data_IF_964037532556
#
_entry.id   IF_964037532556
#
_cell.length_a   1.000
_cell.length_b   1.000
_cell.length_c   1.000
_cell.angle_alpha   90.00
_cell.angle_beta   90.00
_cell.angle_gamma   90.00
#
_symmetry.space_group_name_H-M   'P 1'
#
loop_
_entity.id
_entity.type
_entity.pdbx_description
1 polymer ?
#
# COMPACT_ATOMS: atom_id res chain seq x y z
N UNK A 1 12.55 -67.26 -26.48
CA UNK A 1 12.45 -68.08 -25.19
C UNK A 1 12.09 -66.44 -24.29
N UNK A 2 10.43 -66.66 -24.26
CA UNK A 2 9.95 -65.57 -23.75
C UNK A 2 10.55 -65.11 -21.97
N UNK A 3 10.22 -64.06 -21.69
CA UNK A 3 10.33 -64.04 -20.19
C UNK A 3 9.29 -62.46 -20.33
N UNK A 4 7.83 -62.69 -19.77
CA UNK A 4 7.12 -61.69 -19.49
C UNK A 4 7.11 -60.66 -17.93
N UNK A 5 7.22 -59.20 -17.63
CA UNK A 5 7.67 -59.23 -16.18
C UNK A 5 6.92 -57.99 -16.79
N UNK A 6 5.37 -58.18 -16.01
CA UNK A 6 4.06 -57.08 -15.72
C UNK A 6 4.30 -56.69 -14.09
N UNK A 7 4.79 -54.97 -13.57
CA UNK A 7 4.66 -54.91 -12.14
C UNK A 7 3.80 -53.91 -12.53
N UNK A 8 2.44 -54.13 -11.99
CA UNK A 8 1.81 -53.55 -11.76
C UNK A 8 1.64 -52.27 -10.25
N UNK A 9 1.98 -50.93 -10.17
CA UNK A 9 2.03 -50.34 -8.96
C UNK A 9 0.71 -49.23 -9.22
N UNK A 10 -0.24 -50.07 -8.18
CA UNK A 10 -1.88 -49.39 -8.09
C UNK A 10 -1.07 -48.01 -7.15
N UNK A 11 -1.19 -46.80 -7.38
CA UNK A 11 -1.35 -45.96 -6.35
C UNK A 11 -3.23 -45.27 -6.33
N UNK A 12 -3.65 -45.65 -4.85
CA UNK A 12 -4.46 -45.69 -4.34
C UNK A 12 -5.08 -43.98 -4.87
N UNK A 13 -6.72 -44.11 -5.06
CA UNK A 13 -7.41 -43.03 -4.92
C UNK A 13 -7.61 -42.67 -3.74
N UNK A 14 -7.12 -42.14 -3.46
CA UNK A 14 -7.84 -41.22 -1.99
C UNK A 14 -8.89 -39.87 -2.39
N UNK A 15 -10.17 -40.43 -2.73
CA UNK A 15 -11.45 -40.40 -2.72
C UNK A 15 -11.07 -38.83 -1.40
N UNK A 16 -10.98 -37.85 -1.49
CA UNK A 16 -11.48 -36.69 -0.40
C UNK A 16 -10.77 -35.24 -0.75
N UNK A 17 -11.31 -35.17 -2.40
CA UNK A 17 -10.78 -34.22 -2.48
C UNK A 17 -12.12 -32.67 -2.45
N UNK A 18 -12.24 -32.36 -1.41
CA UNK A 18 -12.92 -30.93 -1.02
C UNK A 18 -13.18 -30.24 -2.75
N UNK A 19 -13.84 -30.51 -3.02
CA UNK A 19 -14.25 -29.86 -4.62
C UNK A 19 -14.86 -28.52 -3.96
N UNK A 20 -14.05 -27.26 -3.84
CA UNK A 20 -13.92 -26.08 -3.88
C UNK A 20 -13.84 -25.53 -5.45
N UNK A 21 -15.45 -26.00 -5.95
CA UNK A 21 -15.99 -25.55 -7.10
C UNK A 21 -16.73 -23.96 -6.85
N UNK A 22 -15.76 -22.99 -6.40
CA UNK A 22 -15.82 -21.73 -6.02
C UNK A 22 -15.33 -21.71 -7.67
N UNK A 23 -16.93 -21.47 -8.61
CA UNK A 23 -16.64 -20.53 -9.92
C UNK A 23 -16.77 -18.79 -9.30
N UNK A 24 -16.12 -18.99 -8.44
CA UNK A 24 -15.64 -17.60 -8.42
C UNK A 24 -14.41 -16.55 -8.92
N UNK A 25 -14.46 -17.16 -10.17
CA UNK A 25 -13.06 -15.97 -10.71
C UNK A 25 -13.74 -14.70 -10.58
N UNK A 26 -13.78 -14.42 -9.20
CA UNK A 26 -13.42 -12.70 -9.06
C UNK A 26 -12.12 -12.53 -9.19
N UNK A 27 -11.45 -12.61 -10.39
CA UNK A 27 -10.57 -11.94 -10.74
C UNK A 27 -11.06 -10.36 -10.56
N UNK A 28 -10.69 -9.82 -9.63
CA UNK A 28 -11.06 -8.51 -9.46
C UNK A 28 -10.49 -7.71 -10.59
N UNK A 29 -11.58 -7.33 -11.05
CA UNK A 29 -11.66 -7.04 -12.96
C UNK A 29 -10.99 -5.02 -12.99
N UNK A 30 -10.02 -5.07 -12.93
CA UNK A 30 -9.82 -3.81 -12.68
C UNK A 30 -9.93 -3.03 -13.78
N UNK A 31 -10.46 -2.08 -14.16
CA UNK A 31 -10.66 -0.90 -14.86
C UNK A 31 -10.00 -1.02 -16.29
N UNK A 32 -10.32 -0.76 -17.09
CA UNK A 32 -9.85 -0.48 -18.23
C UNK A 32 -8.89 0.52 -18.76
N UNK A 33 -9.17 1.47 -17.73
CA UNK A 33 -7.99 2.79 -17.57
C UNK A 33 -6.77 2.48 -16.38
N UNK A 34 -6.73 2.26 -15.27
CA UNK A 34 -6.30 0.98 -14.40
C UNK A 34 -5.31 -0.06 -15.03
N UNK A 35 -5.88 -0.94 -15.88
CA UNK A 35 -5.09 -1.38 -17.27
C UNK A 35 -3.94 -0.60 -18.03
N UNK A 36 -4.61 -0.05 -19.01
CA UNK A 36 -3.82 0.60 -19.75
C UNK A 36 -2.73 1.59 -18.97
N UNK A 37 -2.49 2.16 -17.91
CA UNK A 37 -1.58 2.30 -17.01
C UNK A 37 -0.44 1.19 -17.13
N UNK A 38 -1.15 -0.04 -16.43
CA UNK A 38 0.28 -1.31 -16.31
C UNK A 38 0.60 -1.42 -17.39
N UNK A 39 -0.36 -1.37 -18.49
CA UNK A 39 0.42 -1.80 -19.85
C UNK A 39 1.73 -0.91 -20.50
N UNK A 40 2.04 0.39 -19.71
CA UNK A 40 3.13 1.02 -19.84
C UNK A 40 4.63 0.38 -19.26
N UNK A 41 5.90 0.31 -19.84
CA UNK A 41 7.58 -0.01 -19.23
C UNK A 41 7.07 0.71 -18.32
N UNK A 42 7.26 1.45 -17.75
CA UNK A 42 7.68 2.65 -17.07
C UNK A 42 6.38 2.78 -16.33
N UNK A 43 6.11 2.82 -14.54
CA UNK A 43 5.07 3.74 -14.24
C UNK A 43 5.97 4.84 -13.31
N UNK A 44 6.11 5.95 -13.60
CA UNK A 44 6.53 7.03 -12.82
C UNK A 44 5.13 7.63 -11.91
N UNK A 45 5.77 9.00 -11.11
CA UNK A 45 4.86 9.80 -10.71
C UNK A 45 3.19 10.60 -11.58
N UNK A 46 3.89 10.51 -12.81
CA UNK A 46 2.65 11.00 -13.85
C UNK A 46 1.93 10.09 -14.16
N UNK A 47 1.78 8.49 -14.18
CA UNK A 47 1.37 7.15 -14.50
C UNK A 47 0.18 7.44 -12.66
N UNK A 48 1.31 7.28 -11.90
CA UNK A 48 0.53 7.15 -10.77
C UNK A 48 -0.71 8.11 -10.31
N UNK A 49 -0.60 10.22 -10.88
CA UNK A 49 -1.51 11.25 -10.40
C UNK A 49 -2.55 10.58 -11.34
N UNK A 50 -2.29 10.14 -12.58
CA UNK A 50 -3.51 9.39 -14.02
C UNK A 50 -4.16 8.71 -13.09
N UNK A 51 -3.74 7.56 -12.48
CA UNK A 51 -4.23 6.43 -11.30
C UNK A 51 -5.26 6.96 -10.15
N UNK A 52 -4.82 8.20 -9.49
CA UNK A 52 -5.26 9.05 -8.54
C UNK A 52 -6.62 9.81 -8.61
N UNK A 53 -6.14 10.49 -9.72
CA UNK A 53 -7.19 10.71 -10.36
C UNK A 53 -8.66 9.93 -10.83
N UNK A 54 -8.25 9.05 -11.68
CA UNK A 54 -9.30 8.38 -11.68
C UNK A 54 -9.94 7.61 -10.35
N UNK A 55 -9.20 7.16 -9.90
CA UNK A 55 -9.89 6.85 -8.23
C UNK A 55 -10.44 8.39 -7.41
N UNK A 56 -10.17 9.13 -7.91
CA UNK A 56 -10.97 10.07 -7.08
C UNK A 56 -12.33 10.17 -7.81
N UNK A 57 -12.50 10.34 -9.59
CA UNK A 57 -13.27 10.84 -9.84
C UNK A 57 -14.55 9.45 -9.20
N UNK A 58 -14.01 8.16 -9.43
CA UNK A 58 -14.55 6.86 -9.33
C UNK A 58 -15.49 7.03 -7.46
N UNK A 59 -14.48 7.80 -6.58
CA UNK A 59 -14.96 7.98 -5.28
C UNK A 59 -16.05 8.98 -5.40
N UNK A 60 -16.17 10.27 -6.24
CA UNK A 60 -16.88 11.50 -6.66
C UNK A 60 -18.10 10.78 -7.28
N UNK A 61 -18.58 9.64 -7.93
CA UNK A 61 -19.29 9.20 -8.41
C UNK A 61 -20.25 8.46 -7.68
N UNK A 62 -19.58 7.77 -6.68
CA UNK A 62 -20.15 7.20 -5.34
C UNK A 62 -20.77 8.04 -4.11
N UNK A 63 -21.00 9.84 -4.32
CA UNK A 63 -21.18 10.53 -3.76
C UNK A 63 -20.39 10.64 -2.18
N UNK A 64 -18.98 10.47 -2.81
CA UNK A 64 -18.02 11.34 -1.72
C UNK A 64 -17.14 12.28 -2.36
N UNK A 65 -16.42 12.76 -1.09
CA UNK A 65 -15.15 13.35 -2.28
C UNK A 65 -13.86 13.71 -1.20
N UNK A 66 -12.71 13.34 -2.16
CA UNK A 66 -11.32 13.58 -1.28
C UNK A 66 -10.87 15.24 -1.18
N UNK A 67 -10.40 15.06 0.44
CA UNK A 67 -9.96 16.82 0.59
C UNK A 67 -8.88 16.43 1.15
N UNK A 68 -7.61 17.49 1.37
CA UNK A 68 -6.86 17.55 1.97
C UNK A 68 -6.01 16.66 1.74
N UNK A 69 -5.20 16.25 0.03
CA UNK A 69 -4.35 15.93 -1.08
C UNK A 69 -3.37 16.67 -0.64
N UNK A 70 -2.79 15.33 -0.26
CA UNK A 70 -1.36 15.98 0.03
C UNK A 70 -0.26 13.98 0.23
N UNK A 71 1.19 14.40 -0.72
CA UNK A 71 2.02 13.67 -0.67
C UNK A 71 2.65 13.15 1.07
N UNK A 72 2.64 12.20 1.02
CA UNK A 72 3.14 11.36 2.03
C UNK A 72 4.63 11.79 3.16
N UNK A 73 5.03 13.13 3.66
CA UNK A 73 6.49 12.95 3.96
C UNK A 73 7.07 11.68 4.78
N UNK A 74 6.36 10.50 4.84
CA UNK A 74 7.20 9.44 5.36
C UNK A 74 7.34 8.84 4.63
N UNK A 75 7.04 8.45 3.39
CA UNK A 75 7.54 7.78 2.43
C UNK A 75 7.64 8.46 0.87
N UNK A 76 7.56 9.93 0.83
CA UNK A 76 7.66 10.82 -0.69
C UNK A 76 7.05 10.15 -1.33
N UNK A 77 5.90 9.37 -1.57
CA UNK A 77 5.55 8.31 -2.74
C UNK A 77 4.08 8.47 -3.00
N UNK A 78 3.53 8.72 -2.27
CA UNK A 78 2.12 7.97 -1.69
C UNK A 78 1.01 9.37 -1.66
N UNK A 79 0.02 9.20 -2.38
CA UNK A 79 -0.96 10.47 -1.97
C UNK A 79 -1.62 10.14 -0.82
N UNK A 80 -2.05 11.07 0.07
CA UNK A 80 -2.69 10.84 1.34
C UNK A 80 -4.05 11.44 0.91
N UNK A 81 -5.46 11.26 1.12
CA UNK A 81 -6.51 12.50 1.03
C UNK A 81 -7.58 12.20 2.49
N UNK A 82 -8.59 12.64 2.67
CA UNK A 82 -9.54 12.78 3.36
C UNK A 82 -11.01 11.96 2.61
N UNK A 83 -11.85 11.12 2.87
CA UNK A 83 -12.90 11.01 2.15
C UNK A 83 -14.13 10.91 3.15
N UNK A 84 -14.80 12.08 2.57
CA UNK A 84 -15.67 13.16 3.11
C UNK A 84 -16.91 12.50 2.29
N UNK A 85 -18.33 12.45 2.86
CA UNK A 85 -19.59 12.15 2.28
C UNK A 85 -20.01 13.72 1.49
N UNK A 86 -20.48 13.78 0.42
CA UNK A 86 -20.74 15.17 -0.18
C UNK A 86 -22.91 15.34 0.37
N UNK A 87 -22.39 16.31 1.24
CA UNK A 87 -23.52 16.94 1.41
C UNK A 87 -24.99 16.80 0.54
N UNK A 88 -25.99 16.06 0.91
CA UNK A 88 -27.26 15.95 -0.27
C UNK A 88 -26.98 15.23 -1.14
N UNK A 89 -26.39 14.28 -1.77
CA UNK A 89 -25.94 13.12 -2.60
C UNK A 89 -26.09 11.45 -2.05
N UNK A 90 -26.29 10.91 -2.49
CA UNK A 90 -26.57 9.68 -2.22
C UNK A 90 -25.58 8.77 -2.19
N UNK A 91 -25.02 8.39 -1.19
CA UNK A 91 -24.02 7.68 -0.77
C UNK A 91 -24.24 6.20 -1.41
N UNK A 92 -23.10 5.99 -2.10
CA UNK A 92 -22.70 4.33 -2.50
C UNK A 92 -21.77 3.70 -1.95
N UNK A 93 -21.37 3.08 -0.82
CA UNK A 93 -20.37 2.71 0.44
C UNK A 93 -19.57 1.45 -0.23
N UNK A 94 -20.40 0.90 -1.12
CA UNK A 94 -20.50 -0.48 -1.91
C UNK A 94 -19.42 0.23 -3.33
N UNK A 95 -19.83 1.23 -4.35
CA UNK A 95 -18.89 1.50 -5.16
C UNK A 95 -17.75 2.16 -4.47
N UNK A 96 -17.77 3.03 -3.54
CA UNK A 96 -16.56 3.94 -2.91
C UNK A 96 -15.50 2.95 -2.34
N UNK A 97 -15.72 1.48 -2.12
CA UNK A 97 -15.24 0.50 -1.12
C UNK A 97 -14.26 0.08 -2.62
N UNK A 98 -14.69 -0.43 -3.52
CA UNK A 98 -14.80 -0.95 -5.15
C UNK A 98 -13.35 0.23 -5.64
N UNK A 99 -13.74 1.57 -5.67
CA UNK A 99 -12.52 2.69 -6.67
C UNK A 99 -11.14 2.05 -6.38
N UNK A 100 -10.45 2.04 -5.09
CA UNK A 100 -9.62 2.01 -4.78
C UNK A 100 -8.89 0.66 -5.91
N UNK A 101 -9.47 -0.68 -5.38
CA UNK A 101 -8.95 -1.65 -6.28
C UNK A 101 -9.45 -2.11 -7.70
N UNK A 102 -10.22 -1.01 -7.96
CA UNK A 102 -10.50 -0.84 -9.10
C UNK A 102 -9.73 0.27 -10.39
N UNK A 103 -9.46 1.27 -9.44
CA UNK A 103 -8.61 2.33 -10.34
C UNK A 103 -7.35 2.93 -9.71
N UNK A 104 -6.86 2.40 -8.62
CA UNK A 104 -5.42 2.86 -8.07
C UNK A 104 -4.58 1.79 -7.60
N UNK A 105 -4.98 0.48 -6.70
CA UNK A 105 -4.20 -0.26 -6.05
C UNK A 105 -2.88 -0.56 -6.75
N UNK A 106 -3.31 -1.45 -7.58
CA UNK A 106 -2.20 -2.24 -9.05
C UNK A 106 -1.57 -1.00 -9.35
N UNK A 107 -1.83 -0.17 -10.17
CA UNK A 107 -0.88 1.07 -10.20
C UNK A 107 -0.02 0.97 -8.99
N UNK A 108 -0.29 1.67 -7.91
CA UNK A 108 0.42 2.13 -7.05
C UNK A 108 1.42 1.04 -6.20
N UNK A 109 0.83 -0.14 -6.25
CA UNK A 109 1.98 -1.29 -6.08
C UNK A 109 2.95 -1.11 -7.03
N UNK A 110 2.93 -1.08 -8.37
CA UNK A 110 3.92 -1.07 -9.52
C UNK A 110 4.64 -0.16 -9.50
N UNK A 111 3.88 1.60 -9.36
CA UNK A 111 4.61 2.29 -8.71
C UNK A 111 5.77 2.45 -7.47
N UNK A 112 5.32 1.77 -6.53
CA UNK A 112 6.19 1.73 -5.46
C UNK A 112 7.53 0.68 -5.38
N UNK A 113 7.05 -0.91 -6.10
CA UNK A 113 8.23 -1.40 -6.91
C UNK A 113 9.34 -0.41 -7.64
N UNK A 114 9.00 0.50 -8.24
CA UNK A 114 9.21 1.34 -9.52
C UNK A 114 10.39 1.86 -8.80
N UNK A 115 9.52 2.90 -7.76
CA UNK A 115 9.73 4.16 -7.21
C UNK A 115 10.04 3.31 -5.52
N UNK A 116 10.94 3.10 -4.96
CA UNK A 116 11.47 2.69 -3.53
C UNK A 116 10.48 3.92 -2.69
N UNK A 117 10.23 3.75 -1.64
CA UNK A 117 10.28 4.74 -0.56
C UNK A 117 10.68 5.47 0.35
N UNK A 118 11.14 6.81 0.19
CA UNK A 118 12.22 7.45 1.27
C UNK A 118 11.12 8.24 2.30
N UNK A 119 11.87 8.87 3.15
CA UNK A 119 11.14 10.20 3.96
C UNK A 119 12.17 11.01 3.69
N UNK A 120 11.18 12.29 3.65
CA UNK A 120 11.50 13.74 3.64
C UNK A 120 12.92 13.81 4.24
N UNK A 121 13.80 14.74 3.16
CA UNK A 121 15.25 14.84 4.09
C UNK A 121 14.90 15.79 4.58
N UNK A 122 14.04 16.55 5.26
CA UNK A 122 14.30 17.35 6.23
C UNK A 122 13.27 17.17 7.17
N UNK A 123 12.27 15.66 6.93
CA UNK A 123 11.80 15.59 7.65
C UNK A 123 12.78 14.27 8.59
N UNK A 124 13.62 13.57 8.00
CA UNK A 124 14.46 12.68 8.40
C UNK A 124 15.83 13.34 9.54
N UNK A 125 15.88 14.66 8.65
CA UNK A 125 16.99 15.37 9.75
C UNK A 125 16.74 15.55 11.36
N UNK A 126 15.63 15.81 11.24
CA UNK A 126 14.63 16.22 12.67
C UNK A 126 13.72 14.84 13.57
N UNK A 127 13.97 13.92 12.62
CA UNK A 127 13.49 12.41 13.39
C UNK A 127 15.03 12.51 14.00
N UNK A 128 16.14 12.42 13.42
CA UNK A 128 17.57 11.75 13.75
C UNK A 128 17.54 13.24 15.12
N UNK A 129 17.88 14.00 14.94
CA UNK A 129 18.17 15.47 16.11
C UNK A 129 17.01 15.05 17.25
N UNK A 130 15.45 14.34 16.78
CA UNK A 130 15.06 13.73 18.12
C UNK A 130 15.37 12.25 19.00
N UNK A 131 15.91 11.81 18.13
CA UNK A 131 15.87 10.56 18.80
C UNK A 131 17.70 10.37 19.28
N UNK A 132 18.48 11.03 18.83
CA UNK A 132 19.53 11.80 19.59
C UNK A 132 19.27 12.59 21.11
N UNK A 133 18.18 13.42 21.35
CA UNK A 133 17.91 13.81 22.35
C UNK A 133 17.01 12.66 23.60
N UNK A 134 16.26 12.09 22.63
CA UNK A 134 15.86 10.90 22.94
C UNK A 134 16.77 9.79 23.85
N UNK A 135 17.77 9.95 23.43
CA UNK A 135 18.84 8.76 23.67
C UNK A 135 18.75 7.28 22.95
N UNK A 136 18.08 7.20 22.00
CA UNK A 136 17.47 6.19 21.11
C UNK A 136 18.30 5.82 20.34
N UNK A 137 18.89 4.58 19.90
CA UNK A 137 20.16 4.62 19.09
C UNK A 137 19.31 4.25 17.90
N UNK A 138 20.18 5.34 17.06
CA UNK A 138 20.35 4.57 15.25
C UNK A 138 21.45 4.81 14.51
N UNK A 139 21.12 4.14 13.46
CA UNK A 139 22.76 3.88 12.51
C UNK A 139 22.73 5.08 12.03
N UNK A 140 21.96 6.26 11.63
CA UNK A 140 22.61 7.50 10.64
C UNK A 140 22.05 6.92 9.25
N UNK A 141 21.91 5.66 8.54
CA UNK A 141 21.99 5.40 7.38
C UNK A 141 20.44 5.04 6.90
N UNK A 142 19.11 5.21 8.08
CA UNK A 142 17.82 5.15 7.51
C UNK A 142 17.52 6.14 6.88
N UNK A 143 16.79 5.40 5.49
CA UNK A 143 16.22 6.55 4.37
C UNK A 143 14.88 6.38 4.28
N UNK A 144 14.25 5.17 5.05
CA UNK A 144 12.86 4.84 5.00
C UNK A 144 12.56 3.96 6.41
N UNK A 145 11.09 4.39 6.79
CA UNK A 145 10.84 3.62 8.16
C UNK A 145 11.16 2.22 8.48
N UNK A 146 11.04 1.72 7.64
CA UNK A 146 11.77 0.17 7.71
C UNK A 146 12.92 0.16 8.20
N UNK A 147 14.10 1.13 8.29
CA UNK A 147 15.23 0.80 8.49
C UNK A 147 15.72 1.53 10.16
N UNK A 148 14.40 1.96 10.56
CA UNK A 148 14.09 2.24 11.90
C UNK A 148 14.31 0.46 12.74
N UNK A 149 13.83 -0.35 12.06
CA UNK A 149 13.25 -1.23 13.00
C UNK A 149 14.16 -2.41 12.68
N UNK A 150 14.94 -2.78 12.68
CA UNK A 150 16.46 -4.08 12.33
C UNK A 150 15.76 -5.18 12.95
N UNK A 151 15.21 -4.68 14.38
CA UNK A 151 14.58 -6.09 15.06
C UNK A 151 12.95 -5.58 15.50
N UNK A 152 12.34 -6.53 14.40
CA UNK A 152 10.75 -6.49 14.76
C UNK A 152 10.07 -7.11 16.58
N UNK A 153 11.40 -7.53 17.52
CA UNK A 153 10.86 -7.81 18.49
C UNK A 153 10.84 -6.90 20.29
N UNK A 154 11.67 -5.76 19.64
CA UNK A 154 11.78 -5.23 20.87
C UNK A 154 10.52 -3.60 20.68
N UNK A 155 9.16 -4.21 21.20
CA UNK A 155 8.21 -3.65 21.41
C UNK A 155 8.27 -1.82 21.66
N UNK A 156 8.81 -1.85 22.84
CA UNK A 156 9.50 -0.57 23.13
C UNK A 156 9.90 0.70 22.85
N UNK A 157 10.99 0.03 21.55
CA UNK A 157 11.74 0.48 20.82
C UNK A 157 10.65 1.23 19.39
N UNK A 158 9.95 0.12 19.00
CA UNK A 158 9.09 0.25 18.13
C UNK A 158 8.02 1.26 18.84
N UNK A 159 7.66 1.74 19.24
CA UNK A 159 6.56 2.74 20.31
C UNK A 159 6.87 3.66 20.11
N UNK A 160 8.87 3.85 21.03
CA UNK A 160 9.22 5.24 21.14
C UNK A 160 9.47 5.75 19.63
N UNK A 161 10.19 5.00 18.82
CA UNK A 161 10.68 5.62 17.20
C UNK A 161 8.97 5.81 16.56
N UNK A 162 8.16 5.21 16.73
CA UNK A 162 6.94 5.18 16.03
C UNK A 162 6.52 6.44 16.43
N UNK A 163 6.33 6.73 17.53
CA UNK A 163 6.04 8.30 18.33
C UNK A 163 6.92 9.18 17.95
N UNK A 164 8.48 9.35 18.01
CA UNK A 164 8.70 10.72 17.46
C UNK A 164 8.53 10.71 15.90
N UNK A 165 8.47 10.14 15.04
CA UNK A 165 8.34 9.90 13.51
C UNK A 165 6.68 10.35 13.79
N UNK A 166 5.61 9.76 14.28
CA UNK A 166 4.68 10.58 13.83
C UNK A 166 4.41 11.93 14.93
N UNK A 167 5.54 12.10 15.87
CA UNK A 167 5.23 13.59 16.27
C UNK A 167 5.58 14.55 15.62
N UNK A 168 6.92 14.36 15.30
CA UNK A 168 8.15 15.10 13.98
C UNK A 168 7.11 15.45 13.01
N UNK A 169 6.78 14.19 12.25
CA UNK A 169 5.72 14.51 10.92
C UNK A 169 4.55 15.11 11.16
N UNK A 170 3.39 15.47 12.31
CA UNK A 170 2.18 16.59 12.39
C UNK A 170 3.21 17.78 12.98
N UNK A 171 4.06 18.13 13.50
CA UNK A 171 4.55 19.34 13.56
C UNK A 171 4.85 20.07 12.74
N UNK A 172 5.66 19.44 11.70
CA UNK A 172 6.47 19.80 10.72
C UNK A 172 5.75 20.38 9.69
N UNK A 173 4.72 18.81 9.00
CA UNK A 173 3.57 18.47 7.87
C UNK A 173 2.35 18.84 8.94
N UNK A 174 1.82 20.09 9.18
CA UNK A 174 0.61 20.08 10.11
C UNK A 174 -0.58 19.70 8.77
N UNK A 175 -0.46 20.10 7.33
CA UNK A 175 -1.53 19.86 6.36
C UNK A 175 -1.76 18.38 5.49
N UNK A 176 -0.81 17.45 6.09
CA UNK A 176 -0.92 16.38 5.65
C UNK A 176 -1.53 15.38 6.69
N UNK A 177 -2.72 15.08 5.64
CA UNK A 177 -4.04 15.03 6.38
C UNK A 177 -4.02 13.36 7.42
N UNK A 178 -3.03 12.40 6.76
CA UNK A 178 -2.82 11.93 8.55
C UNK A 178 -1.22 11.38 8.49
N UNK A 179 -0.67 10.70 9.10
CA UNK A 179 0.46 10.18 9.50
C UNK A 179 0.35 8.49 9.30
N UNK A 180 1.06 8.06 8.30
CA UNK A 180 1.04 6.44 8.11
C UNK A 180 2.08 6.16 8.12
N UNK A 181 2.83 5.17 9.13
CA UNK A 181 3.92 4.80 10.10
C UNK A 181 4.12 3.21 9.85
N UNK A 182 3.42 2.72 8.57
CA UNK A 182 3.06 1.32 7.66
C UNK A 182 4.85 0.77 7.78
N UNK A 183 5.58 -0.48 7.98
CA UNK A 183 6.75 -1.40 7.40
C UNK A 183 6.21 -2.48 7.55
#
# INVERSE_FOLDING_TARGET
>A
MSILTLILTGCAKTDGGRDFSGDGDSTAEISAAQRAILEREQIGFDEYKEAWANYTRCTEDAGYRITEVALSPTDSRRYHGMIEPVPGQKQDTQRELACAPDELSYVEEEYMRQNPPFIDPVLLAEIFARLERAGISFTGNETKIADFFPNVSDENRISAITEIITDTTREMFPDAPFVSVGF
#
